data_IF_162111663109
#
_entry.id   IF_162111663109
#
_cell.length_a   1.000
_cell.length_b   1.000
_cell.length_c   1.000
_cell.angle_alpha   90.00
_cell.angle_beta   90.00
_cell.angle_gamma   90.00
#
_symmetry.space_group_name_H-M   'P 1'
#
loop_
_entity.id
_entity.type
_entity.pdbx_description
1 polymer ?
#
# COMPACT_ATOMS: atom_id res chain seq x y z
N UNK A 1 -2.36 38.24 0.51
CA UNK A 1 -1.62 37.76 -0.37
C UNK A 1 -1.08 36.18 0.24
N UNK A 2 -1.26 35.42 0.93
CA UNK A 2 -0.52 34.03 0.83
C UNK A 2 -1.67 32.70 0.98
N UNK A 3 -1.90 32.40 -0.52
CA UNK A 3 -2.48 31.44 -0.68
C UNK A 3 -1.85 29.87 0.04
N UNK A 4 -3.26 29.04 0.06
CA UNK A 4 -2.63 27.87 0.46
C UNK A 4 -2.28 27.10 1.30
N UNK A 5 -2.47 27.26 2.57
CA UNK A 5 -1.73 25.39 3.57
C UNK A 5 -2.36 24.45 2.22
N UNK A 6 -1.52 23.84 1.68
CA UNK A 6 -1.32 23.08 1.44
C UNK A 6 -1.50 21.56 2.47
N UNK A 7 -3.08 21.46 2.47
CA UNK A 7 -3.42 20.59 3.84
C UNK A 7 -3.02 19.17 3.42
N UNK A 8 -2.18 18.69 4.11
CA UNK A 8 -1.92 17.26 3.18
C UNK A 8 -3.72 16.15 3.70
N UNK A 9 -4.54 17.15 4.18
CA UNK A 9 -5.82 16.03 4.89
C UNK A 9 -6.58 16.08 3.50
N UNK A 10 -6.73 16.84 2.60
CA UNK A 10 -7.65 16.87 1.53
C UNK A 10 -7.26 15.90 -0.12
N UNK A 11 -6.16 15.20 0.24
CA UNK A 11 -5.63 14.02 -0.40
C UNK A 11 -6.32 12.81 0.47
N UNK A 12 -6.80 12.63 1.42
CA UNK A 12 -6.79 11.73 2.12
C UNK A 12 -8.69 11.65 1.76
N UNK A 13 -9.14 12.59 1.62
CA UNK A 13 -11.34 12.58 1.41
C UNK A 13 -11.31 11.71 0.08
N UNK A 14 -10.79 12.13 -1.11
CA UNK A 14 -11.02 11.16 -2.73
C UNK A 14 -10.56 9.57 -2.31
N UNK A 15 -9.93 9.31 -1.39
CA UNK A 15 -9.46 7.97 -1.48
C UNK A 15 -10.25 7.19 -1.46
N UNK A 16 -11.38 7.22 0.02
CA UNK A 16 -12.39 6.71 0.69
C UNK A 16 -14.13 6.40 -0.60
N UNK A 17 -14.03 6.95 -1.45
CA UNK A 17 -14.88 6.33 -2.23
C UNK A 17 -14.62 5.23 -3.61
N UNK A 18 -13.89 4.50 -3.27
CA UNK A 18 -13.75 3.47 -4.06
C UNK A 18 -14.30 2.04 -3.27
N UNK A 19 -14.48 2.40 -1.79
CA UNK A 19 -15.14 1.20 -1.29
C UNK A 19 -16.40 0.14 -2.10
N UNK A 20 -16.48 0.32 -3.13
CA UNK A 20 -17.09 -0.72 -4.10
C UNK A 20 -17.09 -1.95 -4.96
N UNK A 21 -15.89 -1.71 -5.16
CA UNK A 21 -14.79 -2.76 -5.92
C UNK A 21 -14.23 -4.24 -5.20
N UNK A 22 -14.33 -5.05 -5.07
CA UNK A 22 -14.36 -6.30 -4.02
C UNK A 22 -12.65 -5.98 -3.86
N UNK A 23 -12.56 -5.99 -2.33
CA UNK A 23 -11.46 -5.41 -1.76
C UNK A 23 -10.37 -6.68 -1.85
N UNK A 24 -9.32 -6.70 -2.38
CA UNK A 24 -7.78 -7.83 -2.33
C UNK A 24 -8.35 -7.76 -0.92
N UNK A 25 -8.49 -9.53 -0.55
CA UNK A 25 -8.10 -9.52 1.22
C UNK A 25 -6.57 -9.59 1.44
N UNK A 26 -6.51 -8.84 2.94
CA UNK A 26 -5.15 -9.07 3.43
C UNK A 26 -4.35 -10.00 3.87
N UNK A 27 -5.67 -11.18 3.79
CA UNK A 27 -4.73 -12.23 3.47
C UNK A 27 -3.95 -12.90 1.99
N UNK A 28 -4.61 -12.53 0.72
CA UNK A 28 -4.47 -12.65 -0.37
C UNK A 28 -2.85 -11.76 -0.19
N UNK A 29 -2.77 -10.86 0.06
CA UNK A 29 -1.68 -10.08 -0.11
C UNK A 29 -0.96 -10.68 0.73
N UNK A 30 -0.91 -11.16 1.70
CA UNK A 30 0.28 -11.40 2.42
C UNK A 30 0.54 -12.51 2.05
N UNK A 31 -0.20 -13.65 1.37
CA UNK A 31 0.02 -14.76 0.61
C UNK A 31 0.66 -14.48 -0.92
N UNK A 32 0.45 -13.60 -1.48
CA UNK A 32 1.31 -12.84 -2.48
C UNK A 32 3.01 -12.59 -1.97
N UNK A 33 2.79 -11.52 -1.51
CA UNK A 33 4.38 -11.28 -0.41
C UNK A 33 5.05 -12.73 0.11
N UNK A 34 4.41 -13.51 0.76
CA UNK A 34 5.22 -14.94 1.11
C UNK A 34 5.89 -15.67 -0.24
N UNK A 35 4.94 -15.81 -1.45
CA UNK A 35 5.13 -16.24 -2.50
C UNK A 35 6.57 -15.93 -3.05
N UNK A 36 6.72 -13.84 -3.32
CA UNK A 36 7.80 -13.50 -3.97
C UNK A 36 8.76 -13.25 -2.54
N UNK A 37 8.74 -12.85 -1.83
CA UNK A 37 9.82 -12.76 -0.64
C UNK A 37 9.87 -13.62 0.21
N UNK A 38 8.79 -14.89 0.33
CA UNK A 38 9.01 -16.08 1.43
C UNK A 38 8.73 -15.21 2.88
N UNK A 39 8.22 -16.09 3.64
CA UNK A 39 7.27 -15.64 4.57
C UNK A 39 7.35 -15.03 5.93
N UNK A 40 9.19 -15.05 5.84
CA UNK A 40 9.77 -14.26 7.00
C UNK A 40 9.79 -12.66 6.54
N UNK A 41 10.65 -12.46 5.53
CA UNK A 41 10.83 -11.70 5.25
C UNK A 41 10.16 -10.66 4.68
N UNK A 42 8.50 -11.12 3.98
CA UNK A 42 7.23 -10.88 3.78
C UNK A 42 6.51 -10.07 4.94
N UNK A 43 6.98 -10.80 6.41
CA UNK A 43 6.57 -9.79 7.46
C UNK A 43 7.49 -8.54 7.78
N UNK A 44 8.76 -8.96 8.00
CA UNK A 44 9.57 -7.69 8.06
C UNK A 44 9.25 -6.38 7.10
N UNK A 45 9.22 -6.66 5.78
CA UNK A 45 9.03 -5.75 4.57
C UNK A 45 7.87 -4.70 5.22
N UNK A 46 6.55 -5.44 5.50
CA UNK A 46 5.66 -5.05 5.66
C UNK A 46 5.76 -4.05 7.22
N UNK A 47 6.46 -4.74 8.09
CA UNK A 47 6.80 -3.51 9.28
C UNK A 47 7.38 -2.65 9.14
N UNK A 48 8.59 -3.22 9.00
CA UNK A 48 9.75 -2.06 8.59
C UNK A 48 10.31 -1.28 7.57
N UNK A 49 9.53 -1.68 6.03
CA UNK A 49 10.00 -1.27 4.70
C UNK A 49 9.00 0.11 4.66
N UNK A 50 9.69 1.18 4.66
CA UNK A 50 8.88 2.32 4.13
C UNK A 50 8.65 2.71 2.40
N UNK A 51 7.15 2.39 1.99
CA UNK A 51 6.89 2.46 0.70
C UNK A 51 6.55 4.00 0.27
N UNK A 52 7.70 5.00 -0.40
CA UNK A 52 7.23 6.47 -1.14
C UNK A 52 6.04 6.35 -1.80
N UNK A 53 5.44 5.78 -2.48
CA UNK A 53 4.36 5.32 -3.04
C UNK A 53 2.95 5.59 -2.14
N UNK A 54 3.17 4.67 -0.95
CA UNK A 54 2.24 4.95 0.31
C UNK A 54 2.24 6.32 0.66
N UNK A 55 2.81 7.40 0.15
CA UNK A 55 3.07 8.56 1.54
C UNK A 55 4.37 8.49 2.25
N UNK A 56 5.35 7.43 1.53
CA UNK A 56 6.57 7.11 3.36
C UNK A 56 5.96 5.94 4.41
N UNK A 57 5.04 5.57 4.00
CA UNK A 57 4.55 4.54 4.91
C UNK A 57 4.94 3.05 4.46
N UNK A 58 4.91 2.62 5.42
CA UNK A 58 4.75 1.00 5.97
C UNK A 58 3.57 0.22 5.28
N UNK A 59 3.72 -0.82 4.54
CA UNK A 59 2.33 -1.40 4.68
C UNK A 59 1.79 -1.68 6.22
N UNK A 60 1.80 -1.77 6.80
CA UNK A 60 0.84 -1.73 7.92
C UNK A 60 0.34 -0.47 8.60
N UNK A 61 1.11 0.56 8.61
CA UNK A 61 0.48 2.23 8.34
C UNK A 61 -0.28 2.40 7.69
N UNK A 62 -0.09 1.95 6.28
CA UNK A 62 -0.72 2.18 4.75
C UNK A 62 -2.78 1.50 5.60
N UNK A 63 -2.37 0.16 5.79
CA UNK A 63 -3.75 -0.87 6.00
C UNK A 63 -4.60 0.32 7.20
N UNK A 64 -3.88 0.33 8.14
CA UNK A 64 -4.46 1.06 9.27
C UNK A 64 -5.03 2.86 8.96
N UNK A 65 -4.24 3.20 7.96
CA UNK A 65 -4.82 4.85 7.28
C UNK A 65 -5.49 4.03 6.38
N UNK A 66 -6.37 2.76 6.17
CA UNK A 66 -7.67 2.49 4.93
C UNK A 66 -7.15 1.96 3.85
N UNK A 67 -5.67 2.28 3.49
CA UNK A 67 -5.35 1.98 2.36
C UNK A 67 -5.60 0.71 2.18
N UNK A 68 -5.89 0.48 0.87
CA UNK A 68 -6.49 -1.06 0.09
C UNK A 68 -5.53 -1.89 -0.14
N UNK A 69 -5.38 -3.13 0.66
CA UNK A 69 -4.15 -3.98 0.11
C UNK A 69 -3.87 -4.54 -1.14
N UNK A 70 -4.89 -4.05 -2.33
CA UNK A 70 -4.37 -3.76 -3.90
C UNK A 70 -3.73 -2.63 -4.11
N UNK A 71 -3.77 -1.35 -3.51
CA UNK A 71 -3.32 -0.17 -3.84
C UNK A 71 -1.60 -0.63 -2.98
N UNK A 72 -1.95 -1.10 -1.93
CA UNK A 72 -0.10 -1.95 -1.41
C UNK A 72 0.34 -2.35 -2.20
N UNK A 73 -0.60 -3.11 -2.49
CA UNK A 73 0.55 -4.94 -3.86
C UNK A 73 1.42 -3.79 -4.40
N UNK A 74 0.18 -2.87 -5.06
CA UNK A 74 0.60 -2.20 -6.56
C UNK A 74 1.78 -1.08 -6.02
N UNK A 75 1.93 -0.68 -4.80
CA UNK A 75 2.97 -0.05 -4.45
C UNK A 75 4.32 -0.91 -4.39
N UNK A 76 3.97 -1.88 -3.94
CA UNK A 76 4.98 -3.13 -3.42
C UNK A 76 5.37 -3.22 -5.10
N UNK A 77 4.49 -4.06 -5.91
CA UNK A 77 5.08 -4.51 -7.08
C UNK A 77 5.95 -2.67 -7.65
N UNK A 78 5.48 -1.88 -7.51
CA UNK A 78 6.61 -0.92 -8.09
C UNK A 78 7.71 -0.33 -7.57
N UNK A 79 7.68 -0.45 -6.18
CA UNK A 79 8.81 -0.34 -5.83
C UNK A 79 10.11 -1.46 -5.52
N UNK A 80 10.02 -3.03 -6.11
CA UNK A 80 10.22 -4.06 -6.05
C UNK A 80 10.45 -4.92 -7.70
N UNK A 81 10.25 -3.75 -8.47
CA UNK A 81 9.65 -3.93 -9.78
C UNK A 81 9.39 -5.41 -10.27
N UNK A 82 8.87 -5.91 -9.30
CA UNK A 82 7.77 -7.50 -9.73
C UNK A 82 7.38 -7.23 -10.90
N UNK A 83 7.62 -8.73 -11.55
CA UNK A 83 7.67 -8.75 -12.94
C UNK A 83 5.78 -8.64 -13.23
N UNK A 84 4.99 -8.80 -14.58
CA UNK A 84 3.47 -8.43 -14.50
C UNK A 84 3.23 -9.57 -14.24
N UNK A 85 4.09 -10.95 -14.86
CA UNK A 85 3.42 -12.31 -14.74
C UNK A 85 3.38 -12.78 -12.73
N UNK A 86 3.67 -11.92 -11.66
CA UNK A 86 3.78 -11.88 -10.93
C UNK A 86 2.69 -10.74 -10.15
N UNK A 87 1.95 -9.77 -10.71
CA UNK A 87 1.38 -9.10 -9.95
C UNK A 87 0.16 -9.02 -9.82
#
# INVERSE_FOLDING_TARGET
MKASLRDPESLKEAFTDRARLRPMRITVFRRLMADEFGPGRAETLSRDHVFGELGGRTVEQALDAGTSAKDVWRAVCDAFEVPPERR
#
